data_IF_115733915822
#
_entry.id   IF_115733915822
#
_cell.length_a   1.000
_cell.length_b   1.000
_cell.length_c   1.000
_cell.angle_alpha   90.00
_cell.angle_beta   90.00
_cell.angle_gamma   90.00
#
_symmetry.space_group_name_H-M   'P 1'
#
loop_
_entity.id
_entity.type
_entity.pdbx_description
1 polymer ?
#
# COMPACT_ATOMS: atom_id res chain seq x y z
N UNK A 1 -50.97 -49.57 -24.11
CA UNK A 1 -49.78 -49.81 -25.00
C UNK A 1 -49.21 -47.98 -25.05
N UNK A 2 -48.17 -48.69 -24.93
CA UNK A 2 -46.41 -48.04 -24.95
C UNK A 2 -47.15 -46.40 -25.56
N UNK A 3 -45.95 -45.68 -24.83
CA UNK A 3 -44.56 -45.52 -24.21
C UNK A 3 -44.40 -44.17 -23.86
N UNK A 4 -42.98 -44.23 -22.67
CA UNK A 4 -42.02 -43.40 -22.55
C UNK A 4 -41.40 -42.30 -23.77
N UNK A 5 -41.44 -40.79 -23.18
CA UNK A 5 -40.04 -40.59 -23.38
C UNK A 5 -39.93 -39.34 -22.64
N UNK A 6 -38.84 -39.41 -21.51
CA UNK A 6 -38.16 -37.92 -20.75
C UNK A 6 -37.43 -37.33 -21.39
N UNK A 7 -37.27 -35.90 -21.48
CA UNK A 7 -36.08 -35.06 -22.17
C UNK A 7 -35.73 -34.41 -21.18
N UNK A 8 -34.62 -34.30 -20.64
CA UNK A 8 -33.43 -33.95 -19.25
C UNK A 8 -33.07 -32.60 -20.43
N UNK A 9 -33.39 -31.78 -19.84
CA UNK A 9 -32.86 -30.25 -19.28
C UNK A 9 -31.87 -29.47 -20.00
N UNK A 10 -31.26 -28.27 -19.61
CA UNK A 10 -30.12 -27.63 -19.49
C UNK A 10 -29.89 -26.79 -19.96
N UNK A 11 -30.56 -25.47 -20.26
CA UNK A 11 -29.86 -24.35 -21.77
C UNK A 11 -29.51 -23.40 -20.79
N UNK A 12 -28.10 -23.06 -20.55
CA UNK A 12 -28.22 -22.01 -20.61
C UNK A 12 -28.35 -20.45 -19.64
N UNK A 13 -27.60 -20.63 -18.12
CA UNK A 13 -26.88 -19.52 -17.53
C UNK A 13 -25.67 -19.29 -17.61
N UNK A 14 -25.21 -18.81 -18.97
CA UNK A 14 -23.70 -18.85 -19.25
C UNK A 14 -23.85 -16.97 -20.12
N UNK A 15 -24.40 -15.98 -19.22
CA UNK A 15 -24.00 -14.96 -19.70
C UNK A 15 -23.51 -13.98 -18.43
N UNK A 16 -22.75 -14.48 -17.79
CA UNK A 16 -22.23 -13.67 -16.17
C UNK A 16 -20.21 -13.95 -15.99
N UNK A 17 -20.01 -13.33 -16.53
CA UNK A 17 -18.44 -13.40 -16.22
C UNK A 17 -17.32 -12.86 -16.57
N UNK A 18 -17.92 -12.09 -17.65
CA UNK A 18 -16.61 -11.37 -18.60
C UNK A 18 -16.69 -9.82 -18.90
N UNK A 19 -17.46 -9.38 -18.01
CA UNK A 19 -17.86 -7.45 -18.05
C UNK A 19 -17.12 -7.11 -16.42
N UNK A 20 -16.15 -8.08 -15.91
CA UNK A 20 -15.18 -7.04 -14.47
C UNK A 20 -14.04 -6.29 -14.97
N UNK A 21 -13.51 -7.37 -15.89
CA UNK A 21 -12.05 -7.63 -16.09
C UNK A 21 -11.62 -5.91 -17.27
N UNK A 22 -12.63 -5.19 -17.92
CA UNK A 22 -12.28 -3.87 -18.94
C UNK A 22 -12.71 -2.99 -18.14
N UNK A 23 -12.38 -2.87 -16.35
CA UNK A 23 -13.14 -1.42 -15.60
C UNK A 23 -11.83 -0.71 -15.27
N UNK A 24 -10.80 -1.23 -15.50
CA UNK A 24 -9.18 -0.61 -14.89
C UNK A 24 -8.23 -0.50 -16.01
N UNK A 25 -8.80 0.11 -17.32
CA UNK A 25 -8.16 0.24 -18.41
C UNK A 25 -8.15 1.48 -18.64
N UNK A 26 -7.58 2.52 -17.79
CA UNK A 26 -7.70 3.88 -18.70
C UNK A 26 -8.67 4.36 -17.63
N UNK A 27 -8.17 5.17 -16.84
CA UNK A 27 -8.85 6.96 -16.74
C UNK A 27 -7.60 7.71 -15.13
N UNK A 28 -6.65 6.93 -15.20
CA UNK A 28 -5.71 8.09 -14.32
C UNK A 28 -4.98 9.30 -14.87
N UNK A 29 -5.73 10.12 -15.13
CA UNK A 29 -5.63 11.22 -15.61
C UNK A 29 -4.54 11.81 -14.90
N UNK A 30 -3.61 12.69 -15.50
CA UNK A 30 -2.60 13.23 -14.71
C UNK A 30 -3.53 14.81 -14.39
N UNK A 31 -3.17 14.52 -12.98
CA UNK A 31 -4.16 15.91 -12.15
C UNK A 31 -3.08 16.47 -10.92
N UNK A 32 -3.49 17.80 -10.82
CA UNK A 32 -2.28 18.59 -10.10
C UNK A 32 -3.05 18.61 -8.29
N UNK A 33 -2.38 17.65 -7.38
CA UNK A 33 -2.83 18.38 -6.69
C UNK A 33 -2.88 19.19 -5.52
N UNK A 34 -4.05 19.22 -5.60
CA UNK A 34 -4.73 20.89 -4.82
C UNK A 34 -5.48 20.70 -3.83
N UNK A 35 -5.74 21.89 -2.49
CA UNK A 35 -6.80 21.73 -1.80
C UNK A 35 -6.68 20.71 -0.97
N UNK A 36 -7.88 20.06 -0.29
CA UNK A 36 -7.92 19.24 0.46
C UNK A 36 -6.95 17.56 0.32
N UNK A 37 -6.57 17.56 -0.82
CA UNK A 37 -5.55 16.56 -1.40
C UNK A 37 -4.43 17.23 -1.20
N UNK A 38 -3.62 18.02 -1.30
CA UNK A 38 -2.39 18.84 -0.80
C UNK A 38 -2.56 18.88 0.41
N UNK A 39 -3.64 19.41 1.01
CA UNK A 39 -3.20 19.75 2.62
C UNK A 39 -3.06 18.14 3.35
N UNK A 40 -3.96 16.95 2.54
CA UNK A 40 -3.64 15.77 3.25
C UNK A 40 -1.89 15.25 2.93
N UNK A 41 -1.54 15.01 1.33
CA UNK A 41 0.04 15.34 1.26
C UNK A 41 0.53 15.51 1.92
N UNK A 42 0.29 16.96 2.74
CA UNK A 42 1.60 17.51 3.03
C UNK A 42 1.53 16.99 4.90
N UNK A 43 0.54 16.87 5.27
CA UNK A 43 0.30 16.06 6.70
C UNK A 43 0.79 15.16 6.89
N UNK A 44 0.89 14.08 5.37
CA UNK A 44 1.27 12.84 5.83
C UNK A 44 2.82 12.76 5.50
N UNK A 45 3.43 13.66 4.56
CA UNK A 45 5.05 13.89 4.23
C UNK A 45 5.14 14.54 5.32
N UNK A 46 5.06 15.41 6.06
CA UNK A 46 5.42 16.50 7.58
C UNK A 46 5.36 14.87 8.57
N UNK A 47 4.68 13.87 8.84
CA UNK A 47 4.86 12.99 9.57
C UNK A 47 5.49 12.21 9.53
N UNK A 48 5.79 12.02 7.83
CA UNK A 48 6.69 10.98 7.96
C UNK A 48 8.48 11.68 8.06
N UNK A 49 8.39 12.92 7.65
CA UNK A 49 9.36 13.05 8.30
C UNK A 49 9.28 13.47 9.37
N UNK A 50 8.99 14.07 10.70
CA UNK A 50 9.18 13.49 11.97
C UNK A 50 9.06 12.51 12.40
N UNK A 51 8.50 11.29 11.85
CA UNK A 51 9.15 9.76 12.21
C UNK A 51 10.64 9.66 11.91
N UNK A 52 11.06 9.61 10.70
CA UNK A 52 12.54 9.66 10.29
C UNK A 52 13.62 10.47 11.21
N UNK A 53 13.64 12.05 11.77
CA UNK A 53 13.59 12.36 12.63
C UNK A 53 13.64 11.91 14.11
N UNK A 54 12.36 11.52 14.80
CA UNK A 54 12.28 10.65 15.59
C UNK A 54 13.22 9.64 16.02
N UNK A 55 12.66 8.68 14.40
CA UNK A 55 14.27 7.46 14.55
C UNK A 55 15.78 7.89 14.60
N UNK A 56 16.08 9.02 14.16
CA UNK A 56 17.23 9.35 14.30
C UNK A 56 17.91 9.84 15.63
N UNK A 57 17.13 9.93 16.55
CA UNK A 57 17.31 9.92 18.22
C UNK A 57 17.41 8.67 19.12
N UNK A 58 16.89 7.67 17.81
CA UNK A 58 16.68 6.46 19.06
C UNK A 58 18.07 5.44 18.85
N UNK A 59 18.52 4.78 19.73
CA UNK A 59 19.37 3.94 20.15
C UNK A 59 18.85 2.75 19.11
N UNK A 60 20.04 1.61 18.28
CA UNK A 60 19.39 0.69 17.89
C UNK A 60 18.78 -0.14 18.79
N UNK A 61 17.48 -0.76 18.62
CA UNK A 61 17.02 -2.06 18.67
C UNK A 61 15.86 -0.92 20.15
N UNK A 62 16.15 -0.09 19.92
CA UNK A 62 15.28 0.87 21.12
C UNK A 62 13.62 0.93 21.51
N UNK A 63 12.82 0.84 19.79
CA UNK A 63 11.82 0.79 19.61
C UNK A 63 11.30 -0.64 19.13
N UNK A 64 10.61 -1.25 19.59
CA UNK A 64 9.77 -2.57 19.68
C UNK A 64 8.65 -2.28 18.93
N UNK A 65 8.37 -3.12 17.46
CA UNK A 65 6.62 -2.29 17.51
C UNK A 65 5.86 -4.13 17.10
N UNK A 66 4.66 -4.30 17.71
CA UNK A 66 3.44 -5.39 18.37
C UNK A 66 3.35 -5.78 16.61
N UNK A 67 2.95 -6.19 15.71
CA UNK A 67 2.86 -6.21 14.57
C UNK A 67 1.72 -7.79 14.61
N UNK A 68 0.82 -7.54 13.30
CA UNK A 68 0.10 -8.46 12.86
C UNK A 68 0.18 -8.81 11.76
N UNK A 69 0.27 -9.66 10.99
CA UNK A 69 0.69 -9.74 9.38
C UNK A 69 -0.34 -10.87 8.83
N UNK A 70 -0.90 -10.52 8.13
CA UNK A 70 -1.89 -11.48 6.67
C UNK A 70 -1.43 -11.61 5.65
N UNK A 71 -1.63 -12.84 4.66
CA UNK A 71 -1.37 -12.89 3.33
C UNK A 71 -2.12 -13.58 2.36
N UNK A 72 -2.33 -13.11 1.72
CA UNK A 72 -3.25 -13.86 0.36
C UNK A 72 -1.79 -14.23 -0.76
N UNK A 73 -2.02 -15.48 -1.26
CA UNK A 73 -1.07 -16.27 -2.48
C UNK A 73 -1.62 -16.22 -3.89
N UNK A 74 -1.08 -15.92 -4.63
CA UNK A 74 -1.99 -16.10 -6.04
C UNK A 74 -2.80 -17.05 -6.44
N UNK A 75 -3.93 -17.09 -6.51
CA UNK A 75 -4.83 -17.92 -6.77
C UNK A 75 -5.75 -18.58 -5.73
N UNK A 76 -5.38 -17.91 -4.42
CA UNK A 76 -6.48 -17.83 -3.31
C UNK A 76 -7.48 -17.24 -3.66
N UNK A 77 -8.46 -17.35 -2.63
CA UNK A 77 -9.66 -15.91 -2.56
C UNK A 77 -9.35 -15.67 -1.05
N UNK A 78 -8.94 -16.40 0.09
CA UNK A 78 -9.15 -15.87 1.08
C UNK A 78 -7.50 -15.02 1.79
N UNK A 79 -7.45 -14.93 2.83
CA UNK A 79 -6.02 -14.50 3.51
C UNK A 79 -5.53 -15.13 4.63
N UNK A 80 -4.57 -15.79 4.67
CA UNK A 80 -4.59 -16.18 5.88
C UNK A 80 -3.03 -15.30 6.53
N UNK A 81 -3.65 -15.95 7.79
CA UNK A 81 -3.14 -14.93 9.26
C UNK A 81 -1.98 -15.71 9.91
N UNK A 82 -0.74 -14.88 9.20
CA UNK A 82 0.87 -15.15 9.68
C UNK A 82 1.14 -15.06 10.82
N UNK A 83 0.28 -14.80 11.55
CA UNK A 83 0.28 -14.61 12.97
C UNK A 83 0.69 -13.12 13.50
N UNK A 84 1.09 -12.54 15.19
CA UNK A 84 1.65 -11.74 15.65
C UNK A 84 3.05 -12.12 16.19
N UNK A 85 3.92 -10.64 15.90
CA UNK A 85 5.00 -11.24 16.45
C UNK A 85 5.64 -9.13 16.93
N UNK A 86 6.52 -9.42 17.23
CA UNK A 86 7.33 -8.45 17.93
C UNK A 86 8.49 -8.19 16.76
N UNK A 87 8.78 -6.95 16.71
CA UNK A 87 9.33 -6.42 15.54
C UNK A 87 10.46 -5.17 16.00
N UNK A 88 11.86 -5.30 16.35
CA UNK A 88 12.49 -4.49 16.91
C UNK A 88 12.93 -3.56 15.56
N UNK A 89 13.05 -1.78 16.19
CA UNK A 89 13.78 -1.12 14.82
C UNK A 89 15.24 -1.12 14.85
N UNK A 90 15.87 -1.23 13.69
CA UNK A 90 16.77 -1.55 13.63
C UNK A 90 17.98 -0.39 12.71
N UNK A 91 18.84 0.09 13.69
CA UNK A 91 19.40 1.61 13.22
C UNK A 91 20.91 1.59 13.00
N UNK A 92 21.21 1.51 11.58
CA UNK A 92 22.44 0.87 11.23
C UNK A 92 23.08 2.58 10.82
N UNK A 93 24.20 3.04 11.08
CA UNK A 93 24.66 4.00 10.78
C UNK A 93 24.88 3.81 9.19
N UNK A 94 24.52 4.76 8.61
CA UNK A 94 24.42 5.04 7.20
C UNK A 94 23.79 3.43 6.39
N UNK A 95 23.13 3.23 6.81
CA UNK A 95 22.26 2.75 6.50
C UNK A 95 20.58 2.83 6.66
N UNK A 96 19.48 3.04 5.61
CA UNK A 96 18.13 2.89 5.86
C UNK A 96 17.65 1.75 7.17
N UNK A 97 16.82 2.59 7.87
CA UNK A 97 16.14 1.82 9.28
C UNK A 97 14.91 0.85 8.44
N UNK A 98 15.17 -0.15 9.63
CA UNK A 98 14.53 -1.28 9.35
C UNK A 98 13.59 -1.82 10.51
N UNK A 99 12.85 -3.03 10.27
CA UNK A 99 12.15 -3.79 11.33
C UNK A 99 13.23 -5.55 10.53
N UNK A 100 13.66 -5.92 12.43
CA UNK A 100 13.88 -6.85 12.63
C UNK A 100 13.20 -7.51 13.20
N UNK A 101 12.94 -8.74 13.19
CA UNK A 101 12.37 -9.86 13.74
C UNK A 101 13.38 -11.18 14.29
N UNK A 102 12.94 -11.99 15.31
CA UNK A 102 13.30 -13.04 15.19
C UNK A 102 12.44 -14.69 15.14
N UNK A 103 11.36 -14.01 14.45
CA UNK A 103 10.47 -14.80 13.72
C UNK A 103 10.88 -15.28 12.28
N UNK A 104 10.50 -16.50 11.98
CA UNK A 104 10.48 -16.72 10.17
C UNK A 104 9.55 -16.21 9.40
N UNK A 105 8.32 -15.65 10.40
CA UNK A 105 7.50 -15.03 9.62
C UNK A 105 7.79 -13.60 8.22
N UNK A 106 7.45 -14.14 7.40
CA UNK A 106 8.02 -12.88 6.10
C UNK A 106 6.95 -11.67 6.72
N UNK A 107 7.73 -9.92 6.97
CA UNK A 107 6.90 -8.92 7.10
C UNK A 107 7.46 -7.95 5.99
N UNK A 108 6.94 -7.08 5.78
CA UNK A 108 6.88 -6.06 5.00
C UNK A 108 8.60 -4.72 6.24
N UNK A 109 9.67 -5.23 6.11
CA UNK A 109 10.84 -4.91 6.70
C UNK A 109 11.08 -3.52 6.56
N UNK A 110 11.10 -2.78 5.34
CA UNK A 110 11.56 -2.04 5.24
C UNK A 110 10.44 -0.67 6.11
N UNK A 111 10.80 0.38 6.40
CA UNK A 111 10.19 1.46 7.07
C UNK A 111 9.80 2.39 6.07
N UNK A 112 8.54 3.02 6.08
CA UNK A 112 8.34 3.87 5.07
C UNK A 112 8.65 5.53 5.70
N UNK A 113 9.78 6.51 5.30
CA UNK A 113 10.18 7.62 5.55
C UNK A 113 9.66 8.84 4.65
N UNK A 114 9.74 10.30 4.96
CA UNK A 114 9.92 11.16 3.58
C UNK A 114 10.60 10.52 2.39
N UNK A 115 12.17 10.10 3.28
CA UNK A 115 12.96 9.68 2.04
C UNK A 115 12.96 8.31 1.97
N UNK A 116 12.40 7.58 2.17
CA UNK A 116 12.43 6.37 2.11
C UNK A 116 10.66 5.59 1.46
N UNK A 117 11.12 4.48 0.47
CA UNK A 117 9.61 3.96 0.01
C UNK A 117 9.28 4.73 -1.35
N UNK A 118 8.44 4.20 -1.71
CA UNK A 118 7.51 4.86 -3.32
C UNK A 118 6.72 6.46 -2.74
N UNK A 119 6.46 6.89 -1.49
CA UNK A 119 6.00 7.98 -1.33
C UNK A 119 7.10 9.28 -1.26
N UNK A 120 8.22 8.62 -1.00
CA UNK A 120 9.34 9.63 -0.74
C UNK A 120 9.40 10.89 -2.32
N UNK A 121 9.42 9.97 -3.43
CA UNK A 121 9.10 11.03 -4.36
C UNK A 121 8.00 12.01 -4.49
N UNK A 122 6.91 12.19 -3.85
CA UNK A 122 6.26 12.78 -3.71
C UNK A 122 6.18 14.08 -2.69
N UNK A 123 7.24 13.35 -1.39
CA UNK A 123 7.56 14.45 -0.38
C UNK A 123 8.33 14.75 -0.61
N UNK A 124 9.40 14.36 -1.88
CA UNK A 124 10.32 15.82 -2.45
C UNK A 124 9.98 16.66 -2.81
N UNK A 125 8.90 16.44 -3.74
CA UNK A 125 8.38 17.27 -4.78
C UNK A 125 7.71 18.24 -3.97
N UNK A 126 7.19 18.02 -2.82
CA UNK A 126 6.20 18.60 -2.13
C UNK A 126 7.27 19.56 -1.52
N UNK A 127 8.14 19.14 -0.35
CA UNK A 127 9.22 19.98 0.20
C UNK A 127 10.19 21.01 -0.85
N UNK A 128 10.19 20.40 -1.87
CA UNK A 128 10.81 21.45 -3.20
C UNK A 128 9.93 22.53 -3.48
N UNK A 129 8.79 23.05 -2.73
CA UNK A 129 8.28 23.55 -3.43
C UNK A 129 7.23 23.80 -4.87
N UNK A 130 7.45 22.85 -5.23
CA UNK A 130 7.11 22.41 -6.29
C UNK A 130 5.48 21.73 -6.71
N UNK A 131 5.03 21.54 -7.85
CA UNK A 131 3.83 21.64 -8.11
C UNK A 131 3.50 19.98 -8.38
N UNK A 132 2.88 19.53 -7.39
CA UNK A 132 2.85 17.79 -6.83
C UNK A 132 1.73 17.85 -8.43
N UNK A 133 1.47 16.70 -9.04
CA UNK A 133 0.58 15.90 -9.51
C UNK A 133 0.38 14.52 -9.07
N UNK A 134 -0.83 14.14 -9.00
CA UNK A 134 -1.37 12.97 -8.94
C UNK A 134 -0.70 11.76 -9.91
N UNK A 135 0.30 11.71 -10.50
CA UNK A 135 0.91 10.70 -10.88
C UNK A 135 2.06 11.64 -11.66
N UNK A 136 3.18 10.32 -11.22
CA UNK A 136 4.57 10.80 -11.40
C UNK A 136 5.34 9.56 -12.27
N UNK A 137 5.98 9.89 -13.04
CA UNK A 137 7.58 9.18 -13.83
C UNK A 137 8.59 8.98 -13.27
N UNK A 138 9.32 8.02 -12.68
CA UNK A 138 10.50 7.95 -11.80
C UNK A 138 11.35 6.79 -12.39
N UNK A 139 12.39 6.82 -13.14
CA UNK A 139 12.85 6.06 -14.28
C UNK A 139 12.09 5.03 -15.52
N UNK A 140 12.21 3.59 -15.31
CA UNK A 140 10.83 3.03 -16.15
C UNK A 140 9.44 2.96 -15.21
N UNK A 141 9.09 3.10 -13.93
CA UNK A 141 7.98 3.36 -13.40
C UNK A 141 7.09 4.64 -13.52
N UNK A 142 5.67 4.91 -13.34
CA UNK A 142 4.81 5.02 -13.38
C UNK A 142 4.41 5.63 -12.07
N UNK A 143 3.96 6.18 -11.08
CA UNK A 143 3.42 6.11 -10.14
C UNK A 143 1.71 6.89 -10.14
N UNK A 144 1.01 6.16 -9.22
CA UNK A 144 -0.21 7.16 -9.33
C UNK A 144 -0.59 7.13 -7.93
N UNK A 145 -0.72 8.50 -7.38
CA UNK A 145 -1.14 8.47 -5.96
C UNK A 145 -2.80 8.71 -5.79
N UNK A 146 -3.86 8.28 -4.79
CA UNK A 146 -4.87 8.62 -4.34
C UNK A 146 -4.70 9.23 -2.67
N UNK A 147 -5.29 9.92 -2.31
CA UNK A 147 -5.48 10.56 -1.02
C UNK A 147 -6.81 10.60 -0.71
N UNK A 148 -6.89 10.41 0.73
CA UNK A 148 -7.90 10.65 1.22
C UNK A 148 -7.88 10.45 2.69
N UNK A 149 -8.63 10.86 3.60
CA UNK A 149 -8.52 11.40 4.98
C UNK A 149 -10.11 10.74 5.94
N UNK A 150 -9.81 10.42 6.78
CA UNK A 150 -10.76 10.04 7.62
C UNK A 150 -10.86 10.74 8.98
N UNK A 151 -11.94 10.59 10.18
CA UNK A 151 -11.79 11.11 11.21
C UNK A 151 -10.52 11.06 12.34
N UNK A 152 -9.75 10.24 11.85
CA UNK A 152 -8.75 9.42 12.70
C UNK A 152 -7.07 9.28 12.06
N UNK A 153 -7.50 9.27 10.57
CA UNK A 153 -6.29 8.69 9.90
C UNK A 153 -6.07 9.34 8.51
N UNK A 154 -4.59 9.98 7.96
CA UNK A 154 -4.61 10.38 6.68
C UNK A 154 -4.47 8.69 5.80
N UNK A 155 -4.85 8.54 4.77
CA UNK A 155 -4.89 6.98 3.95
C UNK A 155 -3.97 7.46 2.56
N UNK A 156 -3.56 6.71 1.86
CA UNK A 156 -3.06 6.70 0.58
C UNK A 156 -3.20 5.50 0.31
N UNK A 157 -2.86 5.45 -1.38
CA UNK A 157 -3.13 4.27 -2.15
C UNK A 157 -2.75 4.62 -3.65
N UNK A 158 -1.07 4.57 -3.98
CA UNK A 158 -0.10 4.57 -4.05
C UNK A 158 -0.10 2.99 -5.62
N UNK A 159 -0.31 3.31 -6.64
CA UNK A 159 -0.03 2.26 -7.97
C UNK A 159 1.55 2.86 -8.66
N UNK A 160 1.84 1.34 -8.80
CA UNK A 160 2.91 1.45 -9.56
C UNK A 160 2.91 0.62 -10.68
N UNK A 161 3.33 1.53 -11.72
CA UNK A 161 3.04 0.87 -12.98
C UNK A 161 4.26 0.66 -14.00
N UNK A 162 4.24 -0.53 -14.97
CA UNK A 162 5.54 -0.26 -16.02
C UNK A 162 5.10 -0.27 -17.21
N UNK A 163 5.73 0.31 -18.27
CA UNK A 163 5.37 -0.16 -19.94
C UNK A 163 5.72 -1.74 -20.22
N UNK A 164 4.69 -2.07 -20.61
CA UNK A 164 4.76 -3.12 -21.43
C UNK A 164 5.15 -3.09 -22.64
N UNK A 165 5.62 -4.65 -23.73
CA UNK A 165 6.05 -4.43 -24.71
C UNK A 165 5.49 -2.98 -25.93
N UNK A 166 3.93 -2.77 -25.80
CA UNK A 166 3.54 -2.26 -26.51
C UNK A 166 3.19 -0.84 -25.92
N UNK A 167 4.22 -0.44 -25.12
CA UNK A 167 4.25 0.78 -24.52
C UNK A 167 3.03 1.25 -23.71
N UNK A 168 1.94 0.37 -23.54
CA UNK A 168 0.99 0.55 -22.01
C UNK A 168 1.62 0.31 -20.60
N UNK A 169 1.22 1.77 -19.97
CA UNK A 169 1.11 1.52 -18.81
C UNK A 169 0.35 -0.01 -18.02
N UNK A 170 1.06 -0.82 -17.05
CA UNK A 170 0.36 -2.10 -16.80
C UNK A 170 0.43 -1.59 -14.94
N UNK A 171 -0.30 -1.36 -14.41
CA UNK A 171 -0.07 -1.69 -12.77
C UNK A 171 0.39 -2.91 -12.15
N UNK A 172 1.21 -2.92 -11.55
CA UNK A 172 2.06 -4.36 -11.34
C UNK A 172 1.88 -4.47 -9.71
N UNK A 173 1.57 -3.13 -8.96
CA UNK A 173 1.95 -3.14 -7.16
C UNK A 173 1.01 -2.43 -6.94
N UNK A 174 0.22 -2.07 -5.99
CA UNK A 174 -0.71 -0.86 -5.52
C UNK A 174 -0.11 -1.21 -3.82
N UNK A 175 0.28 -0.12 -3.21
CA UNK A 175 0.44 -0.21 -1.91
C UNK A 175 -0.16 1.10 -1.26
N UNK A 176 -0.98 0.22 -0.47
CA UNK A 176 -1.92 1.42 0.84
C UNK A 176 -0.93 1.33 1.80
N UNK A 177 -1.56 2.50 2.99
CA UNK A 177 -1.67 2.75 4.21
C UNK A 177 -2.01 4.01 4.69
N UNK A 178 -2.61 3.85 6.23
CA UNK A 178 -3.47 4.73 6.96
C UNK A 178 -2.35 5.17 7.97
N UNK A 179 -1.89 6.23 7.82
CA UNK A 179 -0.86 6.60 8.65
C UNK A 179 -1.31 7.49 9.89
N UNK A 180 -0.62 7.35 11.14
CA UNK A 180 -0.90 8.51 12.35
C UNK A 180 -0.45 9.83 11.59
N UNK A 181 -1.52 10.91 11.88
CA UNK A 181 -0.68 12.18 11.63
C UNK A 181 -1.39 13.19 12.87
N UNK A 182 -0.81 14.86 12.38
CA UNK A 182 -1.55 15.35 13.67
C UNK A 182 -3.25 15.45 13.45
N UNK A 183 -4.46 15.27 12.37
CA UNK A 183 -5.48 14.79 12.90
C UNK A 183 -5.60 13.41 14.14
N UNK A 184 -4.43 12.28 13.89
CA UNK A 184 -5.11 11.44 14.89
C UNK A 184 -4.75 11.72 16.24
N UNK A 185 -5.41 11.14 17.20
CA UNK A 185 -5.57 11.50 18.87
C UNK A 185 -4.42 10.69 19.48
N UNK A 186 -3.38 10.37 18.29
CA UNK A 186 -2.29 9.36 18.91
C UNK A 186 -1.20 9.77 19.26
N UNK A 187 -0.20 9.27 20.34
CA UNK A 187 0.67 10.03 21.07
C UNK A 187 2.04 10.57 19.70
N UNK A 188 1.99 11.71 20.38
CA UNK A 188 3.48 12.09 19.20
C UNK A 188 4.64 11.05 18.73
N UNK A 189 4.92 9.89 19.54
CA UNK A 189 5.78 8.83 19.56
C UNK A 189 5.41 8.32 18.03
N UNK A 190 4.13 8.62 17.81
CA UNK A 190 3.16 7.56 17.09
C UNK A 190 3.11 8.13 15.65
N UNK A 191 3.62 9.58 15.56
CA UNK A 191 3.29 10.60 14.41
C UNK A 191 4.11 9.32 13.36
N UNK A 192 3.63 9.67 11.70
CA UNK A 192 4.12 8.96 11.11
C UNK A 192 4.40 7.29 10.76
N UNK A 193 3.83 6.94 12.12
CA UNK A 193 3.65 5.48 12.27
C UNK A 193 2.46 5.33 10.89
N UNK A 194 2.77 3.93 10.13
CA UNK A 194 1.58 3.57 9.56
C UNK A 194 1.19 2.64 10.20
N UNK A 195 -0.54 2.66 10.58
CA UNK A 195 -1.54 2.02 11.49
C UNK A 195 -1.36 0.46 10.80
N UNK A 196 -1.39 0.65 9.54
CA UNK A 196 -1.89 -0.55 8.48
C UNK A 196 -0.96 -0.29 6.88
N UNK A 197 -0.47 -1.09 6.73
CA UNK A 197 0.12 -1.22 5.50
C UNK A 197 -0.02 -2.56 4.74
N UNK A 198 -0.98 -2.07 3.55
CA UNK A 198 -1.10 -3.52 2.40
C UNK A 198 -0.83 -3.34 1.11
N UNK A 199 -0.08 -3.97 0.37
CA UNK A 199 0.90 -4.50 -0.15
C UNK A 199 -0.11 -5.25 -1.62
N UNK A 200 -0.28 -4.77 -2.44
CA UNK A 200 -1.19 -5.99 -3.71
C UNK A 200 -0.16 -5.86 -4.83
N UNK A 201 -0.06 -7.16 -5.58
CA UNK A 201 1.23 -7.09 -6.58
C UNK A 201 0.41 -8.09 -7.54
N UNK A 202 0.25 -7.84 -8.79
CA UNK A 202 -0.26 -8.86 -9.76
C UNK A 202 0.55 -9.84 -9.68
N UNK A 203 0.01 -11.03 -10.12
CA UNK A 203 0.72 -12.19 -10.13
C UNK A 203 0.34 -12.55 -11.44
N UNK A 204 1.09 -13.42 -12.68
CA UNK A 204 0.55 -14.12 -13.38
C UNK A 204 -0.61 -14.72 -13.79
N UNK A 205 -1.52 -14.15 -15.01
CA UNK A 205 -2.90 -15.05 -14.90
C UNK A 205 -4.26 -13.76 -13.83
N UNK A 206 -3.76 -12.93 -13.95
CA UNK A 206 -4.93 -11.99 -13.32
C UNK A 206 -5.32 -12.40 -11.88
N UNK A 207 -4.54 -12.95 -11.39
CA UNK A 207 -4.78 -13.14 -9.37
C UNK A 207 -3.38 -11.99 -9.25
N UNK A 208 -3.93 -12.00 -7.42
CA UNK A 208 -3.41 -10.60 -6.83
C UNK A 208 -2.25 -11.21 -5.81
N UNK A 209 -1.07 -11.05 -5.07
CA UNK A 209 -0.49 -11.49 -4.39
C UNK A 209 -0.86 -10.08 -3.08
N UNK A 210 -1.54 -10.73 -2.07
CA UNK A 210 -1.57 -9.36 -1.41
C UNK A 210 -0.98 -9.81 0.32
N UNK A 211 -0.01 -8.34 0.87
CA UNK A 211 0.12 -8.87 1.85
C UNK A 211 0.27 -7.31 3.09
N UNK A 212 -0.31 -7.74 4.34
CA UNK A 212 -1.16 -6.83 4.83
C UNK A 212 -0.25 -6.86 6.44
N UNK A 213 -0.08 -6.03 6.93
CA UNK A 213 0.75 -5.28 8.11
C UNK A 213 -0.17 -4.41 8.89
N UNK A 214 -0.46 -4.91 9.82
CA UNK A 214 -1.05 -4.32 11.01
C UNK A 214 -0.10 -3.77 12.33
N UNK A 215 -0.02 -2.79 12.89
CA UNK A 215 0.45 -1.90 13.65
C UNK A 215 0.13 -2.29 14.74
N UNK A 216 -0.22 -2.63 16.04
CA UNK A 216 -0.54 -2.50 17.29
C UNK A 216 0.04 -1.36 18.03
N UNK A 217 -0.04 -0.44 18.01
CA UNK A 217 -0.34 1.18 19.40
C UNK A 217 -1.13 0.75 20.45
N UNK A 218 -0.28 -0.04 21.83
CA UNK A 218 -0.95 0.20 22.88
C UNK A 218 -1.17 1.15 23.01
#
# INVERSE_FOLDING_TARGET
MKSFITFIALSLVLVGCNQQKQKEEEQGGVTQIRGAELETLTRICESLEKKREYHETLTDGQISYDLRTKKRDCGDTTEFDLGRFRASLRRIIGRDTYLETSSRTRLLKDIVTDRNGDLSHFCDKLFSGAVVDNTMTVGSNKFQLNLSSDSQYDNFSLAKAKANSNGAFIVYEIEKGSLFTSRSRAQSTYMGVLKERLVIRDCAVGADQTFRQVFNSY
#
